data_IF_584511077939
#
_entry.id   IF_584511077939
#
_cell.length_a   1.000
_cell.length_b   1.000
_cell.length_c   1.000
_cell.angle_alpha   90.00
_cell.angle_beta   90.00
_cell.angle_gamma   90.00
#
_symmetry.space_group_name_H-M   'P 1'
#
loop_
_entity.id
_entity.type
_entity.pdbx_description
1 polymer ?
#
# COMPACT_ATOMS: atom_id res chain seq x y z
N UNK A 1 -59.94 -36.40 9.21
CA UNK A 1 -58.68 -35.82 9.95
C UNK A 1 -57.42 -35.22 9.42
N UNK A 2 -57.39 -34.09 9.02
CA UNK A 2 -56.04 -34.31 8.19
C UNK A 2 -54.82 -33.14 9.28
N UNK A 3 -53.83 -33.59 9.07
CA UNK A 3 -52.54 -33.35 10.02
C UNK A 3 -52.19 -32.02 9.41
N UNK A 4 -52.04 -30.87 10.08
CA UNK A 4 -51.21 -29.85 9.79
C UNK A 4 -49.98 -30.04 10.35
N UNK A 5 -48.57 -30.11 9.64
CA UNK A 5 -48.27 -30.13 10.03
C UNK A 5 -46.97 -28.57 9.81
N UNK A 6 -47.05 -27.90 10.93
CA UNK A 6 -46.25 -26.73 11.25
C UNK A 6 -44.78 -26.70 11.04
N UNK A 7 -44.38 -26.59 9.94
CA UNK A 7 -42.57 -26.39 10.35
C UNK A 7 -42.66 -25.43 10.82
N UNK A 8 -41.52 -25.09 11.34
CA UNK A 8 -40.69 -24.22 12.26
C UNK A 8 -39.48 -23.63 11.92
N UNK A 9 -39.39 -22.74 11.10
CA UNK A 9 -38.07 -22.66 10.55
C UNK A 9 -37.25 -21.84 11.80
N UNK A 10 -36.22 -22.32 11.94
CA UNK A 10 -35.11 -21.57 12.83
C UNK A 10 -34.41 -20.74 11.81
N UNK A 11 -34.56 -19.59 11.64
CA UNK A 11 -33.68 -18.51 11.25
C UNK A 11 -32.12 -18.46 12.24
N UNK A 12 -31.23 -19.08 11.90
CA UNK A 12 -30.06 -19.25 12.71
C UNK A 12 -29.82 -16.92 12.70
N UNK A 13 -30.31 -16.62 13.34
CA UNK A 13 -28.98 -15.06 13.17
C UNK A 13 -27.84 -15.14 13.84
N UNK A 14 -27.30 -15.20 12.71
CA UNK A 14 -25.74 -15.43 13.12
C UNK A 14 -25.23 -13.93 13.34
N UNK A 15 -24.91 -13.90 14.87
CA UNK A 15 -24.51 -13.07 15.54
C UNK A 15 -23.43 -12.45 15.01
N UNK A 16 -23.54 -11.16 14.87
CA UNK A 16 -22.17 -10.45 13.85
C UNK A 16 -20.92 -10.42 15.30
N UNK A 17 -20.25 -11.08 15.50
CA UNK A 17 -19.17 -11.35 16.64
C UNK A 17 -18.71 -9.85 17.28
N UNK A 18 -18.98 -9.02 17.72
CA UNK A 18 -18.70 -7.82 18.50
C UNK A 18 -17.67 -7.36 17.94
N UNK A 19 -17.19 -6.32 17.17
CA UNK A 19 -16.46 -5.39 16.27
C UNK A 19 -15.78 -4.89 17.46
N UNK A 20 -14.32 -4.70 17.55
CA UNK A 20 -13.49 -4.22 18.98
C UNK A 20 -13.49 -2.73 18.94
N UNK A 21 -13.98 -2.60 20.21
CA UNK A 21 -14.13 -0.75 20.58
C UNK A 21 -13.22 -0.23 19.82
N UNK A 22 -13.72 1.03 19.59
CA UNK A 22 -12.71 2.10 19.26
C UNK A 22 -11.47 2.31 19.71
N UNK A 23 -10.29 2.58 19.26
CA UNK A 23 -9.09 3.32 19.96
C UNK A 23 -9.41 4.65 19.49
N UNK A 24 -7.49 5.25 20.11
CA UNK A 24 -6.95 6.43 19.28
C UNK A 24 -5.66 6.43 18.39
N UNK A 25 -5.34 6.68 17.57
CA UNK A 25 -4.17 6.60 17.02
C UNK A 25 -3.60 8.13 17.01
N UNK A 26 -2.74 8.99 17.38
CA UNK A 26 -2.70 10.41 16.95
C UNK A 26 -3.41 11.27 17.49
N UNK A 27 -4.55 10.63 18.64
CA UNK A 27 -5.90 11.47 18.50
C UNK A 27 -6.79 11.32 17.57
N UNK A 28 -6.49 10.48 16.37
CA UNK A 28 -7.69 10.08 16.08
C UNK A 28 -8.31 9.07 16.78
N UNK A 29 -10.27 8.94 15.93
CA UNK A 29 -10.22 7.60 15.77
C UNK A 29 -9.62 6.12 14.89
N UNK A 30 -9.15 5.10 15.90
CA UNK A 30 -9.09 3.68 15.17
C UNK A 30 -10.22 2.74 15.23
N UNK A 31 -10.41 2.46 14.11
CA UNK A 31 -11.01 1.16 13.89
C UNK A 31 -10.28 -0.22 13.78
N UNK A 32 -9.80 -1.19 14.74
CA UNK A 32 -9.54 -2.22 14.26
C UNK A 32 -10.39 -3.28 13.35
N UNK A 33 -9.38 -4.25 12.59
CA UNK A 33 -10.67 -4.96 11.67
C UNK A 33 -9.67 -6.05 11.94
N UNK A 34 -10.31 -7.39 11.54
CA UNK A 34 -9.68 -8.53 11.73
C UNK A 34 -10.15 -9.49 10.12
N UNK A 35 -9.59 -9.80 9.22
CA UNK A 35 -9.31 -10.62 7.99
C UNK A 35 -8.70 -11.81 7.76
N UNK A 36 -9.17 -12.80 8.02
CA UNK A 36 -8.42 -14.10 7.91
C UNK A 36 -7.60 -14.28 8.82
N UNK A 37 -7.86 -13.89 10.39
CA UNK A 37 -6.77 -14.04 11.25
C UNK A 37 -5.79 -12.77 11.26
N UNK A 38 -5.82 -11.76 10.01
CA UNK A 38 -4.48 -10.57 10.00
C UNK A 38 -5.90 -9.03 10.51
N UNK A 39 -4.40 -8.53 11.22
CA UNK A 39 -4.87 -7.12 11.51
C UNK A 39 -4.93 -6.18 10.36
N UNK A 40 -6.33 -5.56 10.30
CA UNK A 40 -6.42 -4.34 9.61
C UNK A 40 -6.90 -3.32 10.59
N UNK A 41 -6.98 -1.78 9.93
CA UNK A 41 -7.17 -1.11 10.81
C UNK A 41 -7.78 0.50 9.74
N UNK A 42 -8.99 1.04 10.23
CA UNK A 42 -9.12 2.80 9.37
C UNK A 42 -9.13 3.60 10.51
N UNK A 43 -8.21 4.71 10.25
CA UNK A 43 -8.01 5.38 11.39
C UNK A 43 -9.07 6.77 10.79
N UNK A 44 -9.80 7.49 11.35
CA UNK A 44 -11.11 7.99 10.56
C UNK A 44 -10.56 9.92 11.23
N UNK A 45 -9.96 10.62 9.69
CA UNK A 45 -10.53 11.89 10.86
C UNK A 45 -10.86 12.64 11.68
N UNK A 46 -10.88 13.67 12.04
CA UNK A 46 -11.87 14.80 13.07
C UNK A 46 -13.53 14.93 11.95
N UNK A 47 -12.96 15.46 10.67
CA UNK A 47 -14.01 15.78 10.20
C UNK A 47 -13.79 15.59 8.29
N UNK A 48 -14.78 14.14 8.17
CA UNK A 48 -14.05 13.55 6.97
C UNK A 48 -14.70 14.85 5.49
N UNK A 49 -13.60 14.65 4.95
CA UNK A 49 -13.47 15.26 3.28
C UNK A 49 -14.81 14.41 2.37
N UNK A 50 -15.36 15.71 1.85
CA UNK A 50 -16.52 14.95 0.77
C UNK A 50 -15.57 14.15 -0.13
N UNK A 51 -16.26 13.18 -0.12
CA UNK A 51 -16.45 11.85 -1.16
C UNK A 51 -15.48 10.85 -0.14
N UNK A 52 -14.48 11.55 1.10
CA UNK A 52 -14.58 10.28 2.22
C UNK A 52 -12.87 10.34 1.62
N UNK A 53 -11.82 10.53 1.18
CA UNK A 53 -10.69 10.34 0.50
C UNK A 53 -9.64 9.71 1.60
N UNK A 54 -9.33 8.29 1.40
CA UNK A 54 -8.11 7.61 1.84
C UNK A 54 -6.53 7.29 1.40
N UNK A 55 -5.76 7.46 2.20
CA UNK A 55 -4.85 6.95 1.94
C UNK A 55 -4.82 5.39 2.81
N UNK A 56 -3.37 4.29 2.05
CA UNK A 56 -3.74 2.87 2.57
C UNK A 56 -2.44 2.26 1.82
N UNK A 57 -1.72 2.98 3.76
CA UNK A 57 -0.60 2.57 4.01
C UNK A 57 -0.23 0.81 3.64
N UNK A 58 1.00 0.49 3.28
CA UNK A 58 0.76 -1.07 2.84
C UNK A 58 1.79 -1.92 3.66
N UNK A 59 2.69 -1.16 4.30
CA UNK A 59 3.31 -1.68 5.60
C UNK A 59 3.83 -0.63 6.12
N UNK A 60 4.62 -1.05 7.30
CA UNK A 60 5.27 -0.06 8.54
C UNK A 60 4.00 1.03 8.90
N UNK A 61 3.25 0.41 9.10
CA UNK A 61 2.15 1.39 9.94
C UNK A 61 2.53 1.41 11.00
N UNK A 62 2.14 3.39 11.47
CA UNK A 62 3.04 4.07 12.30
C UNK A 62 4.46 4.58 11.88
N UNK A 63 5.31 4.02 11.74
CA UNK A 63 6.51 4.52 11.25
C UNK A 63 6.88 5.71 10.49
N UNK A 64 6.95 7.17 11.04
CA UNK A 64 7.39 8.22 10.32
C UNK A 64 6.03 8.84 9.48
N UNK A 65 5.01 9.31 10.28
CA UNK A 65 3.76 9.30 10.06
C UNK A 65 3.45 10.20 9.92
N UNK A 66 4.10 11.29 9.31
CA UNK A 66 4.04 12.91 9.47
C UNK A 66 2.77 12.93 8.26
N UNK A 67 3.36 12.42 7.29
CA UNK A 67 2.36 12.59 5.88
C UNK A 67 0.69 11.89 6.17
N UNK A 68 0.73 10.55 7.02
CA UNK A 68 -0.36 10.28 7.58
C UNK A 68 -1.51 11.66 8.38
N UNK A 69 -0.76 11.88 9.49
CA UNK A 69 -1.50 13.03 10.34
C UNK A 69 -1.87 13.81 9.51
N UNK A 70 -0.83 14.43 8.54
CA UNK A 70 -1.00 15.82 8.05
C UNK A 70 -2.48 15.12 6.76
N UNK A 71 -2.55 13.89 6.45
CA UNK A 71 -3.78 13.82 5.34
C UNK A 71 -5.09 13.46 6.39
N UNK A 72 -4.93 12.79 7.50
CA UNK A 72 -6.05 13.27 8.37
C UNK A 72 -6.37 14.67 8.72
N UNK A 73 -5.77 15.65 9.33
CA UNK A 73 -6.33 16.68 8.81
C UNK A 73 -6.71 17.74 8.57
N UNK A 74 -6.19 17.10 7.23
CA UNK A 74 -6.90 17.47 5.87
C UNK A 74 -8.52 16.77 5.45
N UNK A 75 -8.44 15.64 6.78
CA UNK A 75 -10.20 15.05 6.45
C UNK A 75 -10.30 13.99 5.57
N UNK A 76 -8.69 13.06 5.80
CA UNK A 76 -9.00 12.15 4.84
C UNK A 76 -8.62 11.10 5.46
N UNK A 77 -9.22 10.06 5.15
CA UNK A 77 -9.01 8.75 5.90
C UNK A 77 -7.43 7.84 5.59
N UNK A 78 -6.98 7.32 6.76
CA UNK A 78 -5.88 6.09 6.52
C UNK A 78 -6.08 5.09 7.06
N UNK A 79 -5.30 3.74 5.99
CA UNK A 79 -5.76 2.51 6.46
C UNK A 79 -4.41 1.86 6.30
N UNK A 80 -4.21 0.68 6.77
CA UNK A 80 -3.33 -0.12 7.04
C UNK A 80 -4.26 -1.88 7.50
N UNK A 81 -3.59 -2.69 6.47
CA UNK A 81 -3.58 -4.46 6.60
C UNK A 81 -2.38 -4.77 6.25
N UNK A 82 -2.14 -5.68 7.42
CA UNK A 82 -1.21 -6.67 7.29
C UNK A 82 -0.72 -7.82 6.54
N UNK A 83 -0.21 -7.61 5.94
CA UNK A 83 0.32 -8.38 4.44
C UNK A 83 2.04 -8.79 4.53
N UNK A 84 2.42 -8.41 5.71
CA UNK A 84 4.34 -8.39 6.01
C UNK A 84 4.40 -10.05 5.51
N UNK A 85 5.99 -9.73 5.19
CA UNK A 85 6.33 -10.93 4.32
C UNK A 85 5.92 -11.32 3.42
N UNK A 86 4.95 -11.78 2.81
CA UNK A 86 4.65 -11.71 1.34
C UNK A 86 5.05 -11.09 -0.20
N UNK A 87 6.03 -10.27 0.47
CA UNK A 87 7.06 -9.35 -0.81
C UNK A 87 5.67 -9.24 -1.96
N UNK A 88 4.62 -8.94 -1.63
CA UNK A 88 3.66 -8.39 -2.61
C UNK A 88 3.20 -9.52 -3.62
N UNK A 89 3.46 -10.62 -3.58
CA UNK A 89 2.95 -11.56 -4.71
C UNK A 89 1.89 -11.49 -4.40
N UNK A 90 1.27 -12.34 -6.10
CA UNK A 90 -0.20 -12.66 -6.11
C UNK A 90 -1.42 -12.85 -5.06
N UNK A 91 -1.07 -13.91 -4.03
CA UNK A 91 -1.62 -14.19 -3.16
C UNK A 91 -1.49 -13.04 -2.02
N UNK A 92 -1.18 -11.96 -1.82
CA UNK A 92 -0.99 -10.68 -1.13
C UNK A 92 -1.48 -9.56 -1.52
N UNK A 93 -1.94 -9.51 -3.00
CA UNK A 93 -2.65 -8.27 -3.77
C UNK A 93 -3.86 -9.42 -3.43
N UNK A 94 -4.61 -10.35 -3.80
CA UNK A 94 -5.55 -11.08 -3.06
C UNK A 94 -6.21 -10.62 -1.84
N UNK A 95 -5.61 -10.95 -0.80
CA UNK A 95 -5.47 -10.53 0.66
C UNK A 95 -6.21 -8.96 0.60
N UNK A 96 -5.57 -8.10 0.06
CA UNK A 96 -5.51 -6.65 -0.22
C UNK A 96 -6.38 -6.37 -0.89
N UNK A 97 -7.25 -7.05 -1.93
CA UNK A 97 -8.29 -6.73 -2.35
C UNK A 97 -9.45 -7.08 -1.24
N UNK A 98 -10.01 -8.32 -0.68
CA UNK A 98 -10.60 -8.30 0.47
C UNK A 98 -10.70 -7.60 1.21
N UNK A 99 -9.21 -6.89 1.65
CA UNK A 99 -9.55 -5.90 2.68
C UNK A 99 -10.20 -4.41 2.11
N UNK A 100 -9.65 -4.09 0.90
CA UNK A 100 -10.23 -3.04 0.24
C UNK A 100 -11.94 -3.16 0.25
N UNK A 101 -12.52 -4.13 -0.03
CA UNK A 101 -13.68 -4.21 -0.42
C UNK A 101 -14.48 -3.85 1.46
N UNK A 102 -13.73 -4.39 2.25
CA UNK A 102 -13.82 -4.23 3.66
C UNK A 102 -14.36 -2.68 3.70
N UNK A 103 -13.15 -2.43 3.63
CA UNK A 103 -12.93 -1.11 4.08
C UNK A 103 -13.90 -0.56 3.48
N UNK A 104 -14.07 0.12 2.33
CA UNK A 104 -14.64 0.71 1.06
C UNK A 104 -16.07 0.53 1.80
N UNK A 105 -16.79 -0.53 2.13
CA UNK A 105 -18.15 -1.10 2.20
C UNK A 105 -18.43 -0.68 3.94
N UNK A 106 -17.37 -1.02 4.37
CA UNK A 106 -17.79 -0.33 6.32
C UNK A 106 -17.62 1.11 6.76
N UNK A 107 -16.86 1.81 5.87
CA UNK A 107 -16.66 2.97 6.05
C UNK A 107 -17.06 4.14 4.88
N UNK A 108 -17.63 3.68 4.14
CA UNK A 108 -18.21 4.25 2.80
C UNK A 108 -17.35 5.20 2.36
N UNK A 109 -16.01 4.93 2.45
CA UNK A 109 -14.56 4.96 1.68
C UNK A 109 -14.81 5.61 0.27
N UNK A 110 -13.92 6.41 -0.62
CA UNK A 110 -13.66 6.22 -2.20
C UNK A 110 -13.13 5.59 -2.33
N UNK A 111 -13.89 5.09 -3.58
CA UNK A 111 -13.42 4.03 -4.54
C UNK A 111 -11.81 3.59 -5.16
N UNK A 112 -11.23 4.66 -4.94
CA UNK A 112 -9.91 5.16 -5.45
C UNK A 112 -9.19 5.41 -4.20
N UNK A 113 -8.30 4.34 -4.22
CA UNK A 113 -7.35 4.59 -2.26
C UNK A 113 -5.89 5.87 -3.18
N UNK A 114 -5.30 6.25 -2.23
CA UNK A 114 -4.00 6.08 -2.30
C UNK A 114 -3.13 5.16 -1.69
N UNK A 115 -2.22 4.52 -2.73
CA UNK A 115 -1.26 3.47 -1.82
C UNK A 115 -0.33 4.07 -1.51
N UNK A 116 0.23 3.82 -0.23
CA UNK A 116 1.72 4.44 0.67
C UNK A 116 2.37 3.07 0.59
N UNK A 117 3.58 3.36 -0.28
CA UNK A 117 4.79 2.25 0.36
C UNK A 117 6.11 2.31 0.55
N UNK A 118 6.55 2.55 1.65
CA UNK A 118 7.78 2.44 2.46
C UNK A 118 8.63 1.39 2.12
N UNK A 119 9.44 1.61 1.59
CA UNK A 119 10.85 0.55 1.40
C UNK A 119 10.24 -0.40 0.96
N UNK A 120 10.65 -2.05 1.80
CA UNK A 120 9.35 -3.23 0.92
C UNK A 120 8.07 -2.92 0.78
N UNK A 121 7.41 -2.01 1.15
CA UNK A 121 5.44 -1.70 0.93
C UNK A 121 5.28 -1.07 -0.45
N UNK A 122 6.63 -0.89 -1.24
CA UNK A 122 6.85 -0.28 -2.97
C UNK A 122 6.00 -2.05 -3.50
N UNK A 123 6.57 -2.77 -3.24
CA UNK A 123 6.03 -3.79 -3.74
C UNK A 123 4.65 -4.10 -3.72
N UNK A 124 3.98 -4.07 -2.54
CA UNK A 124 2.76 -4.41 -2.47
C UNK A 124 1.72 -3.20 -2.93
N UNK A 125 2.38 -2.04 -3.12
CA UNK A 125 1.16 -0.64 -3.21
C UNK A 125 1.72 -0.83 -5.02
N UNK A 126 2.89 -1.00 -5.39
CA UNK A 126 2.86 -1.06 -6.92
C UNK A 126 2.17 -2.43 -7.18
N UNK A 127 2.14 -3.48 -6.99
CA UNK A 127 1.74 -4.60 -7.73
C UNK A 127 0.19 -4.35 -7.18
N UNK A 128 -0.17 -4.41 -6.42
CA UNK A 128 -1.60 -3.33 -5.92
C UNK A 128 -2.48 -2.38 -7.02
N UNK A 129 -1.71 -1.57 -7.24
CA UNK A 129 -1.86 -0.63 -8.44
C UNK A 129 -2.05 -1.08 -10.24
N UNK A 130 -0.92 -1.92 -10.37
CA UNK A 130 -0.74 -3.03 -11.37
C UNK A 130 -2.12 -3.46 -11.95
N UNK A 131 -2.11 -4.42 -10.40
CA UNK A 131 -3.91 -5.63 -10.56
C UNK A 131 -4.86 -4.75 -10.50
N UNK A 132 -5.13 -3.28 -9.68
CA UNK A 132 -6.76 -3.17 -9.37
C UNK A 132 -5.84 -1.06 -10.07
N UNK A 133 -5.58 -0.76 -11.27
CA UNK A 133 -5.51 0.50 -11.37
C UNK A 133 -7.13 1.41 -11.91
N UNK A 134 -8.26 0.56 -11.65
CA UNK A 134 -9.74 1.76 -11.25
C UNK A 134 -9.78 1.88 -9.85
N UNK A 135 -9.26 0.95 -8.67
CA UNK A 135 -9.19 1.42 -7.65
C UNK A 135 -8.07 2.09 -7.14
N UNK A 136 -7.25 2.12 -7.41
CA UNK A 136 -6.12 3.11 -7.45
C UNK A 136 -6.14 4.68 -7.87
N UNK A 137 -5.85 5.57 -6.56
CA UNK A 137 -6.33 7.40 -7.23
C UNK A 137 -4.48 8.05 -7.70
N UNK A 138 -3.56 7.43 -6.54
CA UNK A 138 -2.48 8.07 -6.81
C UNK A 138 -1.50 7.04 -6.30
N UNK A 139 -0.15 7.06 -6.36
CA UNK A 139 0.77 6.40 -5.45
C UNK A 139 1.99 7.27 -5.03
N UNK A 140 1.89 7.26 -3.28
CA UNK A 140 3.18 7.93 -2.42
C UNK A 140 3.84 6.58 -2.12
N UNK A 141 5.88 6.94 -2.84
CA UNK A 141 6.33 5.65 -2.60
C UNK A 141 7.44 6.21 -1.99
N UNK A 142 8.20 5.36 -1.15
CA UNK A 142 9.49 6.12 -0.07
C UNK A 142 10.46 4.99 -0.11
N UNK A 143 11.42 5.56 -0.41
CA UNK A 143 12.52 4.42 -0.71
C UNK A 143 12.31 3.50 -1.41
N UNK A 144 11.49 3.14 -2.04
CA UNK A 144 10.08 1.82 -2.50
C UNK A 144 11.64 1.10 -3.53
N UNK A 145 11.37 -0.95 -2.48
CA UNK A 145 11.87 -1.27 -3.78
C UNK A 145 10.82 -1.76 -4.60
N UNK A 146 11.13 -1.76 -6.02
CA UNK A 146 10.50 -2.15 -7.06
C UNK A 146 11.47 -2.99 -7.58
N UNK A 147 12.34 -3.97 -7.74
CA UNK A 147 13.00 -4.93 -7.83
C UNK A 147 13.54 -5.96 -6.83
N UNK A 148 13.25 -6.86 -6.92
CA UNK A 148 13.18 -8.10 -5.50
C UNK A 148 15.00 -8.41 -5.65
N UNK A 149 15.25 -8.49 -7.30
CA UNK A 149 17.11 -8.66 -6.80
C UNK A 149 17.83 -7.17 -6.23
N UNK A 150 17.14 -5.74 -6.21
CA UNK A 150 17.94 -4.94 -5.79
C UNK A 150 17.90 -5.17 -4.13
N UNK A 151 16.66 -5.65 -3.70
CA UNK A 151 16.49 -5.99 -2.38
C UNK A 151 14.98 -6.78 -2.15
N UNK A 152 15.26 -7.79 -1.42
CA UNK A 152 16.16 -8.45 -0.68
C UNK A 152 17.50 -8.87 -1.68
N UNK A 153 17.19 -9.41 -2.85
CA UNK A 153 18.49 -9.92 -3.50
C UNK A 153 19.72 -9.32 -3.48
N UNK A 154 20.09 -8.16 -2.98
CA UNK A 154 21.68 -7.94 -2.34
C UNK A 154 22.42 -7.32 -4.08
N UNK A 155 21.86 -6.81 -4.96
CA UNK A 155 22.67 -5.37 -5.74
C UNK A 155 23.11 -4.57 -4.65
N UNK A 156 21.98 -3.85 -3.77
CA UNK A 156 22.21 -3.31 -2.81
C UNK A 156 22.56 -3.77 -1.56
N UNK A 157 22.38 -3.42 -0.32
CA UNK A 157 22.57 -4.06 0.47
C UNK A 157 21.61 -5.55 0.99
N UNK A 158 22.00 -6.66 0.09
CA UNK A 158 21.04 -7.47 -0.05
C UNK A 158 20.16 -8.55 2.10
N UNK A 159 19.57 -9.23 1.90
CA UNK A 159 19.21 -10.03 3.13
C UNK A 159 18.36 -10.96 2.81
N UNK A 160 19.75 -11.54 3.15
CA UNK A 160 19.80 -13.47 2.70
C UNK A 160 18.50 -14.20 2.86
N UNK A 161 18.12 -14.07 4.21
CA UNK A 161 16.86 -14.41 5.10
C UNK A 161 15.33 -13.81 4.20
N UNK A 162 15.27 -12.76 3.77
CA UNK A 162 14.10 -12.13 2.50
C UNK A 162 14.09 -12.39 1.62
N UNK A 163 15.50 -12.73 0.94
CA UNK A 163 15.76 -13.59 -0.51
C UNK A 163 15.22 -14.61 -0.52
N UNK A 164 16.23 -15.53 0.37
CA UNK A 164 15.24 -16.96 0.26
C UNK A 164 13.83 -17.11 0.61
N UNK A 165 12.99 -16.11 1.61
CA UNK A 165 11.50 -16.27 1.73
C UNK A 165 10.68 -15.72 0.20
N UNK A 166 11.76 -14.66 -0.27
CA UNK A 166 11.13 -14.00 -1.66
C UNK A 166 10.85 -14.98 -2.51
N UNK A 167 12.12 -15.47 -3.00
CA UNK A 167 12.44 -16.71 -3.64
C UNK A 167 11.42 -18.03 -3.44
N UNK A 168 11.27 -18.63 -2.05
CA UNK A 168 10.12 -19.47 -1.86
C UNK A 168 8.61 -18.66 -2.10
N UNK A 169 8.06 -17.80 -1.65
CA UNK A 169 7.04 -16.78 -2.24
C UNK A 169 6.39 -17.14 -4.01
N UNK A 170 7.81 -16.82 -4.28
CA UNK A 170 7.22 -16.28 -5.95
C UNK A 170 7.69 -17.59 -6.60
N UNK A 171 7.78 -18.62 -6.36
CA UNK A 171 8.51 -19.87 -6.81
C UNK A 171 9.42 -19.99 -7.71
N UNK A 172 10.73 -19.15 -7.34
CA UNK A 172 11.65 -18.86 -7.95
C UNK A 172 12.52 -19.61 -7.18
N UNK A 173 13.69 -20.02 -8.39
CA UNK A 173 15.06 -20.39 -8.32
C UNK A 173 15.72 -19.56 -8.50
N UNK A 174 17.35 -19.52 -7.80
CA UNK A 174 18.22 -17.92 -8.06
C UNK A 174 18.52 -17.61 -9.85
N UNK A 175 18.32 -18.89 -10.72
CA UNK A 175 18.59 -18.42 -11.46
C UNK A 175 17.17 -18.02 -12.30
N UNK A 176 15.94 -18.48 -11.96
CA UNK A 176 14.86 -17.25 -12.69
C UNK A 176 14.42 -16.36 -12.07
N UNK A 177 15.08 -16.34 -11.05
CA UNK A 177 14.77 -14.58 -10.41
C UNK A 177 15.70 -13.49 -11.13
N UNK A 178 16.67 -13.96 -11.92
CA UNK A 178 17.96 -13.36 -13.00
C UNK A 178 17.09 -12.52 -14.16
N UNK A 179 15.91 -13.28 -14.48
CA UNK A 179 15.22 -12.87 -15.58
C UNK A 179 13.77 -13.14 -15.15
N UNK A 180 13.65 -12.44 -13.85
CA UNK A 180 12.00 -12.34 -13.84
C UNK A 180 11.40 -11.16 -13.64
N UNK A 181 10.43 -11.44 -14.58
CA UNK A 181 9.73 -9.94 -15.21
C UNK A 181 8.34 -9.44 -14.36
N UNK A 182 8.26 -10.58 -12.90
CA UNK A 182 7.09 -9.56 -11.95
C UNK A 182 7.38 -8.47 -11.08
N UNK A 183 8.70 -8.12 -11.25
CA UNK A 183 8.65 -6.51 -10.62
C UNK A 183 8.19 -6.08 -10.36
N UNK A 184 7.32 -4.54 -9.51
CA UNK A 184 7.31 -3.66 -9.66
C UNK A 184 7.64 -2.80 -10.88
N UNK A 185 8.94 -2.74 -10.98
CA UNK A 185 9.61 -1.82 -12.16
C UNK A 185 8.95 -2.22 -13.65
N UNK A 186 8.87 -3.79 -13.51
CA UNK A 186 7.78 -4.09 -15.06
C UNK A 186 6.94 -3.41 -15.40
N UNK A 187 6.20 -3.27 -14.05
CA UNK A 187 4.57 -2.20 -14.42
C UNK A 187 4.74 -0.97 -14.98
N UNK A 188 5.86 -0.26 -15.24
CA UNK A 188 6.18 1.01 -14.51
C UNK A 188 4.91 1.53 -16.21
N UNK A 189 5.36 1.12 -17.60
CA UNK A 189 4.75 1.52 -18.40
C UNK A 189 3.24 1.34 -18.36
N UNK A 190 2.45 0.10 -17.74
CA UNK A 190 1.07 -0.06 -17.73
C UNK A 190 0.81 0.84 -16.67
N UNK A 191 1.19 0.80 -15.51
CA UNK A 191 0.57 2.09 -14.75
C UNK A 191 0.74 3.36 -14.97
N UNK A 192 1.37 4.11 -16.11
CA UNK A 192 1.73 5.30 -16.50
C UNK A 192 0.62 4.85 -17.87
N UNK A 193 -0.28 4.73 -18.41
CA UNK A 193 -1.17 4.52 -19.16
C UNK A 193 -2.66 3.82 -18.89
N UNK A 194 -2.56 3.65 -17.24
CA UNK A 194 -3.44 3.54 -16.64
C UNK A 194 -3.89 5.43 -16.10
N UNK A 195 -2.76 6.20 -16.26
CA UNK A 195 -2.71 7.37 -15.46
C UNK A 195 -2.77 7.70 -14.02
N UNK A 196 -2.05 7.09 -13.30
CA UNK A 196 -2.09 7.09 -11.70
C UNK A 196 -1.22 8.12 -11.51
N UNK A 197 -1.19 9.16 -10.85
CA UNK A 197 -0.02 10.15 -10.54
C UNK A 197 0.93 9.65 -9.48
N UNK A 198 1.99 9.75 -9.50
CA UNK A 198 3.02 9.39 -8.62
C UNK A 198 4.05 10.18 -7.90
N UNK A 199 3.90 10.12 -6.66
CA UNK A 199 5.19 10.77 -6.24
C UNK A 199 6.02 9.98 -5.29
N UNK A 200 7.10 10.20 -5.38
CA UNK A 200 8.01 9.29 -4.70
C UNK A 200 9.12 10.32 -3.87
N UNK A 201 9.81 9.86 -2.51
CA UNK A 201 10.80 10.64 -2.06
C UNK A 201 11.92 9.37 -2.00
N UNK A 202 13.10 10.13 -2.05
CA UNK A 202 14.04 8.85 -1.55
C UNK A 202 15.52 10.25 -1.29
N UNK A 203 16.15 8.97 -0.49
CA UNK A 203 17.56 9.06 -0.56
C UNK A 203 18.47 8.82 -1.24
N UNK A 204 19.44 9.81 -2.03
CA UNK A 204 20.49 9.60 -3.20
C UNK A 204 21.67 8.71 -2.74
N UNK A 205 22.30 8.38 -1.53
CA UNK A 205 23.10 7.56 -0.20
C UNK A 205 22.29 6.70 -0.17
N UNK A 206 21.35 6.07 -0.41
CA UNK A 206 20.46 4.86 -0.01
C UNK A 206 20.85 3.42 -0.47
N UNK A 207 22.06 3.46 0.51
CA UNK A 207 22.75 1.58 0.10
C UNK A 207 21.72 0.59 0.71
N UNK A 208 20.42 0.87 1.04
CA UNK A 208 20.05 -0.76 1.18
C UNK A 208 18.99 -1.05 0.08
N UNK A 209 18.05 0.30 -0.34
CA UNK A 209 17.14 0.10 -1.93
C UNK A 209 18.03 1.14 -2.53
N UNK A 210 18.86 0.88 -3.27
CA UNK A 210 19.52 2.28 -4.26
C UNK A 210 18.81 2.77 -4.39
N UNK A 211 18.43 4.07 -5.25
CA UNK A 211 17.82 4.68 -6.00
C UNK A 211 18.27 4.51 -7.12
N UNK A 212 19.86 4.31 -7.74
CA UNK A 212 19.73 4.28 -9.23
C UNK A 212 19.50 2.96 -9.58
N UNK A 213 19.14 1.52 -8.72
CA UNK A 213 18.34 0.29 -9.21
C UNK A 213 16.88 0.27 -8.72
N UNK A 214 15.97 1.07 -8.13
CA UNK A 214 14.86 1.26 -7.65
C UNK A 214 13.96 2.26 -8.64
N UNK A 215 13.96 3.66 -7.86
CA UNK A 215 12.96 4.94 -8.20
C UNK A 215 13.40 5.64 -9.24
N UNK A 216 14.82 5.54 -9.65
CA UNK A 216 15.40 5.98 -10.62
C UNK A 216 14.99 5.44 -12.47
N UNK A 217 15.58 3.99 -12.33
CA UNK A 217 14.74 3.62 -13.69
C UNK A 217 13.47 3.36 -13.44
N UNK A 218 12.91 3.22 -12.51
CA UNK A 218 11.49 3.12 -12.71
C UNK A 218 10.54 4.54 -13.19
N UNK A 219 10.87 5.48 -12.81
CA UNK A 219 10.05 7.63 -13.10
C UNK A 219 11.05 7.52 -14.63
N UNK A 220 11.82 7.13 -15.22
CA UNK A 220 12.44 6.76 -16.51
C UNK A 220 11.86 6.12 -17.33
N UNK A 221 11.15 5.11 -16.73
CA UNK A 221 10.08 4.47 -17.80
C UNK A 221 8.53 4.81 -18.00
N UNK A 222 8.57 5.23 -16.82
CA UNK A 222 7.37 6.39 -16.22
C UNK A 222 6.68 7.16 -17.18
N UNK A 223 7.86 8.53 -17.04
CA UNK A 223 8.07 9.27 -17.88
C UNK A 223 7.82 9.11 -19.43
N UNK A 224 8.64 8.63 -19.88
CA UNK A 224 8.92 7.79 -21.24
C UNK A 224 7.52 7.42 -22.01
N UNK A 225 7.06 6.75 -20.79
CA UNK A 225 5.03 6.25 -21.05
C UNK A 225 4.41 7.20 -20.53
N UNK A 226 4.71 8.88 -20.69
CA UNK A 226 3.49 9.97 -21.04
C UNK A 226 3.00 9.78 -19.20
N UNK A 227 3.30 9.23 -17.98
CA UNK A 227 3.05 9.02 -17.11
C UNK A 227 3.59 10.36 -16.17
N UNK A 228 2.87 10.83 -14.98
CA UNK A 228 2.99 12.19 -13.92
C UNK A 228 3.51 11.61 -13.21
N UNK A 229 4.85 11.69 -13.03
CA UNK A 229 6.01 11.21 -11.65
C UNK A 229 6.36 12.41 -11.01
N UNK A 230 6.74 12.73 -9.40
CA UNK A 230 7.12 13.57 -9.41
C UNK A 230 8.49 12.42 -8.50
N UNK A 231 9.45 13.07 -8.23
CA UNK A 231 10.79 12.31 -7.10
C UNK A 231 11.65 13.75 -6.54
N UNK A 232 11.45 13.43 -5.56
CA UNK A 232 11.65 14.13 -4.70
C UNK A 232 12.44 13.65 -3.84
N UNK A 233 14.28 14.10 -4.00
CA UNK A 233 15.34 13.40 -3.57
C UNK A 233 15.97 14.14 -2.10
N UNK A 234 16.36 13.59 -1.59
CA UNK A 234 17.01 13.87 0.30
C UNK A 234 18.62 14.09 -0.29
N UNK A 235 19.10 14.93 -0.54
CA UNK A 235 20.84 14.64 -1.09
C UNK A 235 21.53 14.46 0.24
N UNK A 236 22.30 13.18 0.40
CA UNK A 236 23.47 12.53 1.04
C UNK A 236 21.91 11.94 2.15
N UNK A 237 21.31 11.60 1.74
CA UNK A 237 20.11 10.41 3.22
C UNK A 237 20.54 9.50 2.82
N UNK A 238 20.36 8.23 3.70
CA UNK A 238 20.31 7.20 3.74
C UNK A 238 19.21 6.83 3.54
N UNK A 239 19.03 5.11 3.38
CA UNK A 239 17.40 4.55 3.61
C UNK A 239 16.46 5.47 4.60
N UNK A 240 17.05 5.69 5.97
CA UNK A 240 16.41 6.42 7.01
C UNK A 240 16.85 7.45 7.24
N UNK A 241 16.26 8.58 7.73
CA UNK A 241 14.39 8.53 8.34
C UNK A 241 13.99 8.46 6.53
N UNK A 242 12.74 7.96 6.47
CA UNK A 242 11.61 7.90 5.37
C UNK A 242 11.22 9.26 5.82
N UNK A 243 10.33 9.31 4.70
CA UNK A 243 9.49 10.60 4.68
C UNK A 243 10.11 11.52 4.19
N UNK A 244 9.31 12.91 4.87
CA UNK A 244 10.01 14.19 4.66
C UNK A 244 9.84 15.02 5.95
N UNK A 245 10.71 15.95 6.74
CA UNK A 245 10.35 16.20 8.02
C UNK A 245 9.15 16.88 8.14
N UNK A 246 8.80 18.17 6.60
CA UNK A 246 7.97 18.66 6.75
C UNK A 246 7.27 17.90 5.36
N UNK A 247 5.79 17.29 5.51
CA UNK A 247 5.13 16.64 4.54
C UNK A 247 4.50 17.12 3.75
N UNK A 248 4.33 18.52 3.43
CA UNK A 248 3.87 19.40 2.84
C UNK A 248 3.64 19.06 1.14
N UNK A 249 4.97 18.94 0.58
CA UNK A 249 5.66 18.67 -0.67
C UNK A 249 4.77 17.85 -1.18
N UNK A 250 5.02 16.06 -0.55
CA UNK A 250 3.92 15.56 -1.13
C UNK A 250 2.78 15.50 -0.99
N UNK A 251 2.18 16.11 0.05
CA UNK A 251 0.95 16.22 0.19
C UNK A 251 0.04 17.15 0.00
N UNK A 252 0.67 18.22 -0.52
CA UNK A 252 0.45 19.14 -1.77
C UNK A 252 -0.02 18.67 -3.18
N UNK A 253 1.16 17.64 -3.68
CA UNK A 253 0.80 16.78 -4.89
C UNK A 253 -0.28 15.77 -4.86
N UNK A 254 -0.48 14.94 -3.61
CA UNK A 254 -2.07 14.13 -3.31
C UNK A 254 -2.97 14.78 -3.52
N UNK A 255 -2.94 15.81 -2.55
CA UNK A 255 -4.49 16.78 -2.48
C UNK A 255 -4.34 17.27 -4.25
N UNK A 256 -3.53 17.94 -4.67
CA UNK A 256 -3.51 18.11 -6.48
C UNK A 256 -4.09 17.12 -6.97
N UNK A 257 -3.78 15.81 -7.52
CA UNK A 257 -4.06 14.96 -7.73
C UNK A 257 -5.15 14.39 -8.04
N UNK A 258 -5.83 13.83 -6.32
CA UNK A 258 -7.15 13.38 -6.38
C UNK A 258 -7.70 13.92 -6.17
N UNK A 259 -8.74 13.91 -6.92
CA UNK A 259 -10.53 14.11 -6.25
C UNK A 259 -11.46 14.08 -5.70
#
# INVERSE_FOLDING_TARGET
MRHLIILLALTLVARAADAPLPTKWNGFVRHDLSLDGRTGLVVKPANAAPGKPWIWRTEFFGHEPQGDIALLNAGWHVAFFKVSDMYGDPKSVALMDEFYDRAVSSFGLSRRAVLEGFSRGGLYAVNYAAAHPDRTAALYLDAPVLDIRSWPGGKGKGDARCWKQALEIYGLTEDMAKEFKGNPLDKAEALAKAGIPIVAVVGDADDVVPYAENTKPFAEKYRAAGGTIEVIVKPGVNHHPHSLKDPKPFVDFLLKHVK
#
